data_IF_928405529002
#
_entry.id   IF_928405529002
#
_cell.length_a   1.000
_cell.length_b   1.000
_cell.length_c   1.000
_cell.angle_alpha   90.00
_cell.angle_beta   90.00
_cell.angle_gamma   90.00
#
_symmetry.space_group_name_H-M   'P 1'
#
loop_
_entity.id
_entity.type
_entity.pdbx_description
1 polymer ?
#
# COMPACT_ATOMS: atom_id res chain seq x y z
N UNK A 1 -28.77 35.42 39.30
CA UNK A 1 -28.22 34.23 38.83
C UNK A 1 -28.58 33.11 37.99
N UNK A 2 -29.72 33.09 37.86
CA UNK A 2 -30.34 32.27 36.61
C UNK A 2 -29.47 33.00 35.07
N UNK A 3 -29.30 34.27 35.11
CA UNK A 3 -28.92 34.76 33.77
C UNK A 3 -27.29 34.41 33.37
N UNK A 4 -26.75 34.34 34.16
CA UNK A 4 -25.51 33.92 34.70
C UNK A 4 -24.74 32.71 33.94
N UNK A 5 -25.87 31.57 34.62
CA UNK A 5 -25.81 30.15 34.07
C UNK A 5 -26.36 29.79 33.15
N UNK A 6 -26.93 30.87 32.39
CA UNK A 6 -27.58 30.68 31.30
C UNK A 6 -27.03 31.71 29.86
N UNK A 7 -25.82 32.21 30.22
CA UNK A 7 -24.87 33.22 29.63
C UNK A 7 -23.84 32.31 28.99
N UNK A 8 -24.05 31.93 27.39
CA UNK A 8 -23.41 31.38 26.40
C UNK A 8 -22.63 32.43 25.75
N UNK A 9 -23.11 33.28 25.89
CA UNK A 9 -22.37 34.37 25.27
C UNK A 9 -21.15 34.50 24.39
N UNK A 10 -19.86 33.93 25.31
CA UNK A 10 -18.68 33.99 24.80
C UNK A 10 -18.75 32.65 24.09
N UNK A 11 -19.23 31.08 24.38
CA UNK A 11 -19.08 29.99 24.18
C UNK A 11 -18.71 29.82 22.70
N UNK A 12 -19.36 30.58 21.57
CA UNK A 12 -19.06 30.46 20.40
C UNK A 12 -18.05 31.11 19.82
N UNK A 13 -17.72 32.27 20.69
CA UNK A 13 -16.34 33.04 20.30
C UNK A 13 -14.97 31.83 20.28
N UNK A 14 -15.04 31.06 21.79
CA UNK A 14 -14.55 29.93 22.46
C UNK A 14 -14.22 28.78 21.45
N UNK A 15 -15.44 28.33 20.64
CA UNK A 15 -15.41 27.24 19.96
C UNK A 15 -14.92 27.76 18.64
N UNK A 16 -14.47 29.19 18.15
CA UNK A 16 -14.25 29.61 17.00
C UNK A 16 -12.35 29.58 17.47
N UNK A 17 -12.34 29.92 18.81
CA UNK A 17 -10.43 30.34 18.94
C UNK A 17 -10.27 28.58 18.77
N UNK A 18 -10.84 27.86 19.57
CA UNK A 18 -10.40 26.19 19.20
C UNK A 18 -10.39 25.99 18.27
N UNK A 19 -11.65 26.13 17.00
CA UNK A 19 -11.16 25.65 15.27
C UNK A 19 -10.04 26.30 15.04
N UNK A 20 -9.33 27.40 15.32
CA UNK A 20 -8.13 28.28 14.81
C UNK A 20 -6.90 27.29 15.66
N UNK A 21 -6.85 27.08 16.94
CA UNK A 21 -6.12 26.48 17.47
C UNK A 21 -5.90 25.20 17.02
N UNK A 22 -6.67 24.06 16.77
CA UNK A 22 -6.63 23.23 16.07
C UNK A 22 -6.04 22.96 14.41
N UNK A 23 -6.57 23.86 13.94
CA UNK A 23 -5.80 24.26 12.30
C UNK A 23 -4.90 24.74 12.11
N UNK A 24 -4.38 25.21 13.30
CA UNK A 24 -3.11 25.87 13.64
C UNK A 24 -2.07 24.91 13.64
N UNK A 25 -2.36 23.91 15.04
CA UNK A 25 -1.55 22.53 15.33
C UNK A 25 -1.60 21.79 14.33
N UNK A 26 -2.26 21.75 13.56
CA UNK A 26 -2.56 20.63 11.59
C UNK A 26 -1.27 21.29 10.70
N UNK A 27 -1.84 22.77 10.28
CA UNK A 27 -0.35 23.44 9.89
C UNK A 27 1.00 22.94 10.23
N UNK A 28 1.29 22.87 11.51
CA UNK A 28 2.36 23.14 12.41
C UNK A 28 2.77 21.83 11.59
N UNK A 29 2.08 20.37 12.46
CA UNK A 29 2.13 19.16 12.19
C UNK A 29 2.80 19.17 10.72
N UNK A 30 2.11 19.84 9.64
CA UNK A 30 2.29 19.45 8.14
C UNK A 30 4.23 20.16 7.99
N UNK A 31 3.98 21.34 8.16
CA UNK A 31 5.15 22.02 7.51
C UNK A 31 6.43 21.27 8.96
N UNK A 32 6.34 20.07 9.98
CA UNK A 32 7.35 19.57 10.71
C UNK A 32 7.50 18.55 9.53
N UNK A 33 6.34 17.82 8.96
CA UNK A 33 6.92 16.65 8.09
C UNK A 33 7.53 17.14 6.77
N UNK A 34 7.28 18.09 6.28
CA UNK A 34 7.65 18.76 5.35
C UNK A 34 9.48 19.06 5.38
N UNK A 35 9.66 19.72 6.72
CA UNK A 35 11.18 19.77 7.29
C UNK A 35 11.73 19.07 7.04
N UNK A 36 11.83 17.71 8.27
CA UNK A 36 12.37 16.39 8.67
C UNK A 36 12.02 16.01 7.09
N UNK A 37 11.38 15.50 6.24
CA UNK A 37 11.96 15.64 4.97
C UNK A 37 12.67 16.00 4.20
N UNK A 38 12.92 17.31 4.14
CA UNK A 38 13.89 18.17 3.66
C UNK A 38 15.46 17.54 4.45
N UNK A 39 15.26 17.99 5.88
CA UNK A 39 16.72 16.95 6.35
C UNK A 39 16.96 16.03 6.74
N UNK A 40 16.16 15.24 6.14
CA UNK A 40 16.36 13.54 6.01
C UNK A 40 17.43 13.71 4.66
N UNK A 41 16.36 14.41 3.49
CA UNK A 41 16.94 14.25 1.89
C UNK A 41 18.47 15.23 2.29
N UNK A 42 18.65 15.90 2.77
CA UNK A 42 20.18 16.56 3.00
C UNK A 42 21.24 15.98 3.56
N UNK A 43 20.77 15.48 4.75
CA UNK A 43 21.92 14.31 5.37
C UNK A 43 22.73 13.50 4.25
N UNK A 44 21.85 12.28 3.62
CA UNK A 44 21.85 11.81 2.69
C UNK A 44 20.91 11.43 1.23
N UNK A 45 21.01 12.38 0.64
CA UNK A 45 20.64 12.36 -0.54
C UNK A 45 20.53 11.16 -1.22
N UNK A 46 21.32 10.06 -1.44
CA UNK A 46 21.33 9.44 -2.31
C UNK A 46 20.87 8.19 -1.32
N UNK A 47 20.51 8.10 -0.40
CA UNK A 47 20.23 6.94 0.25
C UNK A 47 19.02 7.12 0.54
N UNK A 48 18.66 8.62 1.13
CA UNK A 48 17.29 8.81 0.94
C UNK A 48 16.59 8.89 -0.69
N UNK A 49 16.84 9.10 -1.45
CA UNK A 49 15.90 9.05 -2.77
C UNK A 49 15.90 7.30 -2.77
N UNK A 50 16.81 6.63 -2.58
CA UNK A 50 16.43 5.08 -2.74
C UNK A 50 15.72 4.31 -1.77
N UNK A 51 15.14 4.99 -0.51
CA UNK A 51 14.46 4.46 0.47
C UNK A 51 12.81 5.19 0.04
N UNK A 52 12.79 6.73 -0.51
CA UNK A 52 11.90 6.98 -0.92
C UNK A 52 11.42 6.59 -2.41
N UNK A 53 11.89 6.26 -3.20
CA UNK A 53 11.57 5.01 -4.08
C UNK A 53 10.95 4.02 -3.97
N UNK A 54 11.86 3.10 -3.10
CA UNK A 54 10.94 1.76 -2.25
C UNK A 54 9.55 2.31 -1.50
N UNK A 55 9.35 3.24 -0.92
CA UNK A 55 8.31 3.74 -0.16
C UNK A 55 7.02 3.80 -0.90
N UNK A 56 7.55 4.96 -2.07
CA UNK A 56 6.31 5.06 -3.80
C UNK A 56 6.03 3.76 -4.18
N UNK A 57 7.07 3.06 -4.50
CA UNK A 57 6.63 1.39 -4.99
C UNK A 57 5.58 1.17 -4.20
N UNK A 58 6.27 1.05 -2.74
CA UNK A 58 4.72 -0.01 -1.75
C UNK A 58 3.71 0.68 -1.35
N UNK A 59 3.66 1.71 -2.04
CA UNK A 59 2.30 2.56 -1.42
C UNK A 59 2.01 2.59 -2.67
N UNK A 60 2.14 2.96 -3.69
CA UNK A 60 1.49 2.40 -5.34
C UNK A 60 0.97 1.06 -5.22
N UNK A 61 1.75 -0.46 -4.78
CA UNK A 61 1.62 -1.51 -5.42
C UNK A 61 -0.07 -1.92 -4.54
N UNK A 62 0.14 -1.00 -3.04
CA UNK A 62 -1.09 -1.05 -2.02
C UNK A 62 -2.23 -0.50 -2.48
N UNK A 63 -1.93 1.04 -3.23
CA UNK A 63 -3.26 1.47 -4.24
C UNK A 63 -3.79 0.82 -5.12
N UNK A 64 -3.29 0.00 -6.04
CA UNK A 64 -3.44 -0.35 -6.95
C UNK A 64 -3.69 -2.41 -6.90
N UNK A 65 -3.61 -2.86 -5.94
CA UNK A 65 -3.35 -3.96 -5.95
C UNK A 65 -2.66 -4.75 -6.22
N UNK A 66 -1.47 -4.59 -7.36
CA UNK A 66 -0.63 -5.11 -7.84
C UNK A 66 0.33 -5.81 -6.90
N UNK A 67 -0.03 -6.85 -7.04
CA UNK A 67 1.23 -8.18 -6.27
C UNK A 67 2.44 -8.33 -7.19
N UNK A 68 3.18 -8.73 -6.34
CA UNK A 68 4.71 -9.39 -6.95
C UNK A 68 5.87 -7.77 -7.15
N UNK A 69 6.87 -8.50 -7.94
CA UNK A 69 7.77 -7.63 -7.99
C UNK A 69 8.62 -8.35 -9.65
N UNK A 70 7.64 -7.82 -10.35
CA UNK A 70 8.32 -8.47 -12.18
C UNK A 70 9.90 -8.11 -12.09
N UNK A 71 10.59 -7.21 -11.64
CA UNK A 71 12.34 -7.11 -11.28
C UNK A 71 12.91 -8.15 -10.48
N UNK A 72 12.63 -8.38 -9.68
CA UNK A 72 12.73 -9.86 -8.37
C UNK A 72 12.25 -11.17 -9.51
N UNK A 73 11.28 -11.13 -10.11
CA UNK A 73 10.66 -12.24 -10.64
C UNK A 73 11.31 -12.83 -12.26
N UNK A 74 12.33 -11.96 -12.77
CA UNK A 74 13.12 -11.24 -13.69
C UNK A 74 14.66 -12.20 -13.69
N UNK A 75 15.12 -12.60 -12.23
CA UNK A 75 16.29 -13.16 -11.92
C UNK A 75 15.90 -14.15 -11.32
N UNK A 76 16.79 -15.09 -12.40
CA UNK A 76 17.13 -16.60 -11.37
C UNK A 76 16.88 -16.87 -10.24
N UNK A 77 18.06 -16.38 -9.76
CA UNK A 77 17.48 -16.49 -7.83
C UNK A 77 15.83 -16.50 -7.43
N UNK A 78 15.52 -15.62 -7.45
CA UNK A 78 13.46 -15.78 -7.33
C UNK A 78 13.27 -17.13 -7.52
N UNK A 79 13.63 -18.07 -8.07
CA UNK A 79 13.50 -19.58 -8.34
C UNK A 79 14.08 -20.31 -7.76
N UNK A 80 15.20 -19.95 -7.17
CA UNK A 80 15.90 -20.62 -5.73
C UNK A 80 15.26 -20.77 -4.51
N UNK A 81 14.53 -20.37 -4.44
CA UNK A 81 13.76 -19.93 -3.38
C UNK A 81 12.97 -21.56 -2.52
N UNK A 82 12.90 -21.90 -1.60
CA UNK A 82 12.23 -23.10 -0.95
C UNK A 82 10.92 -23.63 -1.70
N UNK A 83 10.13 -22.27 -1.98
CA UNK A 83 8.69 -22.84 -2.57
C UNK A 83 8.43 -22.98 -3.72
N UNK A 84 10.30 -23.10 -4.52
CA UNK A 84 9.95 -23.16 -6.28
C UNK A 84 9.64 -24.46 -6.30
N UNK A 85 9.84 -25.72 -5.63
CA UNK A 85 9.85 -27.26 -5.99
C UNK A 85 8.42 -27.49 -5.82
N UNK A 86 7.63 -26.97 -4.97
CA UNK A 86 6.36 -27.29 -4.27
C UNK A 86 5.11 -26.54 -5.61
N UNK A 87 5.81 -25.10 -6.05
CA UNK A 87 5.22 -24.03 -7.01
C UNK A 87 5.34 -25.49 -8.53
N UNK A 88 6.07 -25.60 -8.87
CA UNK A 88 6.57 -26.66 -9.65
C UNK A 88 5.19 -27.51 -9.63
N UNK A 89 5.33 -28.41 -8.21
CA UNK A 89 4.72 -29.48 -8.16
C UNK A 89 3.32 -29.35 -8.28
N UNK A 90 2.58 -28.33 -7.40
CA UNK A 90 0.92 -27.79 -8.37
C UNK A 90 0.72 -27.36 -9.32
N UNK A 91 2.07 -26.73 -9.90
CA UNK A 91 1.74 -26.61 -11.37
C UNK A 91 1.21 -27.50 -12.23
N UNK A 92 2.14 -28.90 -12.38
CA UNK A 92 2.21 -29.80 -13.10
C UNK A 92 1.03 -30.77 -12.75
N UNK A 93 0.45 -30.35 -11.16
CA UNK A 93 -0.61 -31.36 -11.01
C UNK A 93 -1.82 -30.95 -11.91
N UNK A 94 -2.32 -29.15 -11.62
CA UNK A 94 -2.91 -28.45 -12.42
C UNK A 94 -2.86 -28.27 -14.29
N UNK A 95 -1.81 -28.83 -14.46
CA UNK A 95 -1.51 -28.97 -15.97
C UNK A 95 -2.32 -30.68 -16.39
N UNK A 96 -1.55 -31.25 -15.89
CA UNK A 96 -2.04 -32.63 -15.80
C UNK A 96 -3.87 -32.63 -15.80
N UNK A 97 -4.42 -31.82 -14.88
CA UNK A 97 -5.63 -31.95 -14.85
C UNK A 97 -6.64 -31.54 -16.16
N UNK A 98 -5.96 -30.00 -16.17
CA UNK A 98 -6.44 -29.42 -17.77
C UNK A 98 -6.31 -30.33 -19.21
N UNK A 99 -5.53 -30.82 -19.16
CA UNK A 99 -5.22 -31.88 -20.12
C UNK A 99 -5.65 -32.93 -20.38
N UNK A 100 -6.28 -33.77 -18.77
CA UNK A 100 -7.56 -34.52 -19.03
C UNK A 100 -8.44 -34.01 -19.48
N UNK A 101 -8.94 -33.17 -19.08
CA UNK A 101 -10.39 -32.77 -19.49
C UNK A 101 -10.67 -32.12 -20.65
N UNK A 102 -9.48 -31.54 -21.39
CA UNK A 102 -9.73 -31.16 -22.82
C UNK A 102 -9.52 -32.76 -23.72
N UNK A 103 -8.68 -33.75 -23.58
CA UNK A 103 -9.09 -35.04 -23.71
C UNK A 103 -10.49 -35.49 -23.97
N UNK A 104 -10.92 -36.00 -22.26
CA UNK A 104 -12.24 -35.77 -22.23
C UNK A 104 -13.35 -35.08 -22.88
N UNK A 105 -13.19 -33.82 -23.24
CA UNK A 105 -14.18 -33.00 -23.97
C UNK A 105 -13.82 -33.43 -25.58
N UNK A 106 -12.69 -33.66 -26.02
CA UNK A 106 -11.90 -33.75 -27.56
C UNK A 106 -12.63 -35.28 -28.05
N UNK A 107 -12.95 -36.35 -27.32
CA UNK A 107 -13.33 -37.74 -26.94
C UNK A 107 -14.94 -37.60 -27.29
N UNK A 108 -14.80 -36.73 -26.31
CA UNK A 108 -17.08 -36.83 -25.86
C UNK A 108 -17.59 -35.87 -27.33
N UNK A 109 -17.08 -34.96 -28.04
CA UNK A 109 -17.49 -34.51 -29.35
C UNK A 109 -17.34 -35.57 -30.29
N UNK A 110 -16.47 -36.26 -30.55
CA UNK A 110 -16.08 -37.08 -31.49
C UNK A 110 -17.37 -38.85 -31.24
N UNK A 111 -17.81 -38.28 -30.26
CA UNK A 111 -19.08 -39.66 -29.92
C UNK A 111 -20.39 -39.02 -30.12
N UNK A 112 -20.42 -38.27 -31.03
CA UNK A 112 -21.81 -37.61 -31.27
C UNK A 112 -21.88 -37.03 -32.40
#
# INVERSE_FOLDING_TARGET
MSSFLLSTANQQEIASLDNKIHETIESINQLKIQRDFMLSFSRDPKGYIQDWLKSQSRDLKLMTDVVGNPEEERRAAFYHEPWSQEAVSRYFYCKIQQRRQELEQALAVRNT
#
